data_IF_788932416537
#
_entry.id   IF_788932416537
#
_cell.length_a   1.000
_cell.length_b   1.000
_cell.length_c   1.000
_cell.angle_alpha   90.00
_cell.angle_beta   90.00
_cell.angle_gamma   90.00
#
_symmetry.space_group_name_H-M   'P 1'
#
loop_
_entity.id
_entity.type
_entity.pdbx_description
1 polymer ?
#
# COMPACT_ATOMS: atom_id res chain seq x y z
N UNK A 1 -5.00 28.22 4.45
CA UNK A 1 -3.67 27.66 4.81
C UNK A 1 -3.79 26.87 5.50
N UNK A 2 -4.14 25.20 5.60
CA UNK A 2 -4.44 24.24 6.11
C UNK A 2 -3.07 23.13 7.15
N UNK A 3 -3.18 23.71 8.16
CA UNK A 3 -2.24 23.38 8.99
C UNK A 3 -2.30 21.73 9.57
N UNK A 4 -1.30 20.85 7.98
CA UNK A 4 -1.56 19.21 8.81
C UNK A 4 -0.42 19.13 9.58
N UNK A 5 -1.18 18.92 10.49
CA UNK A 5 -0.75 17.91 11.89
C UNK A 5 0.68 17.06 11.49
N UNK A 6 1.62 17.81 11.79
CA UNK A 6 3.83 16.99 11.98
C UNK A 6 3.02 15.46 12.55
N UNK A 7 3.20 14.84 12.53
CA UNK A 7 3.04 13.16 12.45
C UNK A 7 4.67 12.77 12.56
N UNK A 8 5.24 13.40 13.87
CA UNK A 8 6.88 13.04 13.95
C UNK A 8 6.57 11.24 14.31
N UNK A 9 7.20 10.67 13.77
CA UNK A 9 7.07 9.09 13.87
C UNK A 9 8.42 9.14 14.28
N UNK A 10 8.88 9.09 15.51
CA UNK A 10 9.73 8.65 15.81
C UNK A 10 10.93 7.85 16.26
N UNK A 11 10.99 6.81 14.97
CA UNK A 11 12.25 5.65 14.78
C UNK A 11 12.23 5.67 13.94
N UNK A 12 13.55 5.87 13.57
CA UNK A 12 14.72 5.83 12.09
C UNK A 12 14.76 4.19 13.00
N UNK A 13 14.77 3.51 12.20
CA UNK A 13 15.06 2.54 11.65
C UNK A 13 15.08 2.58 10.02
N UNK A 14 16.28 2.58 9.33
CA UNK A 14 16.86 3.05 8.20
C UNK A 14 15.38 2.26 7.23
N UNK A 15 14.99 3.19 6.83
CA UNK A 15 13.60 3.15 5.84
C UNK A 15 14.17 3.29 4.66
N UNK A 16 13.88 2.69 3.94
CA UNK A 16 13.89 3.50 1.96
C UNK A 16 13.55 4.33 1.71
N UNK A 17 14.11 5.43 0.80
CA UNK A 17 13.51 6.36 0.49
C UNK A 17 12.33 6.29 -0.57
N UNK A 18 11.44 5.90 0.20
CA UNK A 18 9.88 5.84 -0.48
C UNK A 18 9.15 6.43 0.26
N UNK A 19 7.81 7.09 -0.15
CA UNK A 19 6.62 7.57 -0.20
C UNK A 19 6.00 6.34 0.24
N UNK A 20 4.99 6.07 1.16
CA UNK A 20 4.09 5.15 1.70
C UNK A 20 2.46 5.64 1.18
N UNK A 21 1.76 5.02 -0.52
CA UNK A 21 0.54 5.41 -0.77
C UNK A 21 -0.21 4.21 -0.42
N UNK A 22 -1.38 4.42 0.90
CA UNK A 22 -2.18 3.31 1.36
C UNK A 22 -3.69 3.71 0.27
N UNK A 23 -4.05 2.72 -0.33
CA UNK A 23 -5.22 3.01 -1.39
C UNK A 23 -6.28 2.38 -0.96
N UNK A 24 -7.06 3.43 -0.63
CA UNK A 24 -8.53 2.79 0.79
C UNK A 24 -9.84 3.08 -0.17
N UNK A 25 -9.64 3.80 -1.52
CA UNK A 25 -10.70 4.38 -2.81
C UNK A 25 -10.95 3.09 -3.22
N UNK A 26 -12.36 2.98 -3.72
CA UNK A 26 -13.15 1.49 -3.55
C UNK A 26 -14.11 1.40 -3.78
N UNK A 27 -15.24 0.88 -4.83
CA UNK A 27 -16.37 0.46 -4.31
C UNK A 27 -16.57 -0.89 -4.15
N UNK A 28 -16.62 -1.71 -2.80
CA UNK A 28 -16.38 -2.60 -2.48
C UNK A 28 -17.97 -3.72 -3.03
N UNK A 29 -18.25 -3.40 -4.34
CA UNK A 29 -19.51 -4.17 -4.76
C UNK A 29 -20.14 -5.71 -4.40
N UNK A 30 -19.13 -6.62 -3.92
CA UNK A 30 -18.90 -7.72 -3.16
C UNK A 30 -19.26 -8.29 -2.18
N UNK A 31 -19.00 -7.14 -1.29
CA UNK A 31 -18.84 -7.24 0.30
C UNK A 31 -20.10 -6.75 0.72
N UNK A 32 -20.84 -5.97 0.72
CA UNK A 32 -22.59 -5.67 0.46
C UNK A 32 -22.21 -4.44 1.66
N UNK A 33 -20.78 -4.45 2.46
CA UNK A 33 -20.45 -3.30 3.26
C UNK A 33 -19.23 -3.05 2.93
N UNK A 34 -18.52 -1.55 3.32
CA UNK A 34 -17.23 -1.60 2.85
C UNK A 34 -15.84 -2.81 4.13
N UNK A 35 -15.57 -3.35 3.14
CA UNK A 35 -14.65 -4.59 3.26
C UNK A 35 -13.48 -3.70 4.22
N UNK A 36 -13.15 -2.56 4.10
CA UNK A 36 -11.75 -1.60 4.79
C UNK A 36 -12.50 -1.39 6.36
N UNK A 37 -13.60 -1.34 6.57
CA UNK A 37 -14.19 -0.93 7.51
C UNK A 37 -14.54 -2.04 8.78
N UNK A 38 -14.01 -3.80 8.22
CA UNK A 38 -14.42 -4.70 9.36
C UNK A 38 -13.66 -4.71 9.96
N UNK A 39 -13.73 -5.00 10.76
CA UNK A 39 -12.61 -5.35 12.62
C UNK A 39 -12.05 -6.66 12.62
N UNK A 40 -10.51 -6.76 12.84
CA UNK A 40 -10.11 -8.05 13.49
C UNK A 40 -9.62 -7.45 14.19
N UNK A 41 -9.89 -8.29 16.16
CA UNK A 41 -9.32 -7.74 16.93
C UNK A 41 -9.22 -6.54 17.32
N UNK A 42 -10.37 -5.68 16.63
CA UNK A 42 -10.51 -4.35 17.35
C UNK A 42 -9.62 -3.08 16.45
N UNK A 43 -8.99 -3.60 15.67
CA UNK A 43 -9.05 -2.95 14.06
C UNK A 43 -9.08 -3.14 13.30
N UNK A 44 -9.49 -2.25 12.10
CA UNK A 44 -9.78 -2.28 11.18
C UNK A 44 -9.03 -2.80 9.79
N UNK A 45 -9.68 -3.26 8.72
CA UNK A 45 -8.41 -4.08 8.01
C UNK A 45 -8.01 -3.05 7.01
N UNK A 46 -7.98 -1.77 7.15
CA UNK A 46 -7.31 -1.10 6.06
C UNK A 46 -6.12 -0.05 7.62
N UNK A 47 -6.59 -0.10 9.19
CA UNK A 47 -5.52 0.09 10.00
C UNK A 47 -4.42 -0.59 10.03
N UNK A 48 -4.59 -2.41 10.29
CA UNK A 48 -3.51 -3.01 10.00
C UNK A 48 -2.85 -2.98 9.08
N UNK A 49 -3.77 -2.48 7.45
CA UNK A 49 -2.09 -2.68 6.17
C UNK A 49 -2.14 -0.86 6.33
N UNK A 50 -2.46 0.01 6.88
CA UNK A 50 -1.85 0.89 7.73
C UNK A 50 -0.88 1.20 8.39
N UNK A 51 -1.10 0.57 9.31
CA UNK A 51 0.48 0.00 10.32
C UNK A 51 1.30 -0.01 9.40
N UNK A 52 1.58 -1.77 9.15
CA UNK A 52 2.56 -1.92 8.37
C UNK A 52 3.24 -1.08 7.54
N UNK A 53 2.60 -0.56 6.64
CA UNK A 53 3.16 0.33 5.91
C UNK A 53 3.64 1.80 6.18
N UNK A 54 3.25 1.90 7.46
CA UNK A 54 4.21 2.96 8.18
C UNK A 54 5.11 2.78 9.07
N UNK A 55 5.34 1.50 9.67
CA UNK A 55 6.41 0.85 10.04
C UNK A 55 7.19 0.53 9.22
N UNK A 56 7.20 0.50 7.41
CA UNK A 56 7.94 0.50 6.51
C UNK A 56 8.39 1.82 5.70
N UNK A 57 7.61 2.67 5.91
CA UNK A 57 7.79 3.98 5.03
C UNK A 57 8.06 5.16 6.12
N UNK A 58 9.07 6.35 6.26
CA UNK A 58 8.79 6.93 6.97
C UNK A 58 7.92 8.42 6.54
N UNK A 59 6.98 7.96 5.74
CA UNK A 59 6.46 9.33 4.90
C UNK A 59 5.12 8.37 4.62
N UNK A 60 3.84 8.88 5.14
CA UNK A 60 2.87 7.46 4.48
C UNK A 60 1.47 8.47 3.95
N UNK A 61 0.75 8.18 3.09
CA UNK A 61 -0.41 8.98 2.90
C UNK A 61 -1.69 7.45 2.68
N UNK A 62 -2.41 7.83 2.79
CA UNK A 62 -4.13 7.47 2.66
C UNK A 62 -4.39 8.14 1.64
N UNK A 63 -4.89 7.41 0.44
CA UNK A 63 -5.58 7.47 -1.11
C UNK A 63 -6.69 7.04 -0.71
N UNK A 64 -7.81 8.38 -0.56
CA UNK A 64 -9.59 7.51 -0.28
C UNK A 64 -10.20 8.07 0.49
N UNK A 65 -10.59 7.16 1.42
CA UNK A 65 -11.71 7.57 2.06
C UNK A 65 -11.34 8.24 3.65
N UNK A 66 -10.08 8.34 3.82
CA UNK A 66 -9.61 8.63 5.48
C UNK A 66 -9.65 7.38 6.67
N UNK A 67 -9.71 6.65 6.61
CA UNK A 67 -10.20 5.41 7.67
C UNK A 67 -9.13 5.49 8.24
N UNK A 68 -8.04 5.51 8.50
CA UNK A 68 -6.52 5.08 8.98
C UNK A 68 -5.92 5.70 9.91
N UNK A 69 -6.29 7.38 9.59
CA UNK A 69 -5.62 8.28 10.73
C UNK A 69 -4.23 8.85 10.08
N UNK A 70 -3.99 8.21 8.58
CA UNK A 70 -2.40 8.65 7.83
C UNK A 70 -3.25 10.00 7.11
N UNK A 71 -2.41 11.23 6.80
CA UNK A 71 -2.49 11.99 6.29
C UNK A 71 -3.43 11.58 4.92
N UNK A 72 -4.58 12.46 4.33
CA UNK A 72 -5.48 11.88 3.44
C UNK A 72 -4.83 12.56 2.20
N UNK A 73 -5.24 11.99 0.72
CA UNK A 73 -5.19 12.44 -0.49
C UNK A 73 -6.49 11.67 -0.84
N UNK A 74 -7.42 12.98 -0.97
CA UNK A 74 -9.04 12.63 -1.21
C UNK A 74 -8.79 12.14 -2.80
N UNK A 75 -9.18 10.70 -3.30
CA UNK A 75 -9.30 10.09 -4.56
C UNK A 75 -10.61 10.67 -5.09
N UNK A 76 -10.23 11.76 -5.87
CA UNK A 76 -11.81 12.27 -6.62
C UNK A 76 -12.07 11.89 -8.00
N UNK A 77 -11.31 11.20 -8.11
CA UNK A 77 -11.58 10.45 -9.51
C UNK A 77 -12.24 9.58 -9.58
N UNK A 78 -12.74 8.71 -9.07
CA UNK A 78 -13.45 7.23 -8.41
C UNK A 78 -13.45 6.10 -9.82
N UNK A 79 -12.04 6.69 -10.61
CA UNK A 79 -11.92 5.97 -12.29
C UNK A 79 -11.01 4.28 -11.12
N UNK A 80 -10.69 4.22 -10.35
CA UNK A 80 -10.04 3.06 -10.18
C UNK A 80 -8.62 2.78 -9.83
N UNK A 81 -7.76 2.13 -9.19
CA UNK A 81 -6.43 1.98 -8.66
C UNK A 81 -5.24 3.19 -9.17
N UNK A 82 -5.17 3.21 -10.33
CA UNK A 82 -4.51 3.62 -11.31
C UNK A 82 -4.47 5.10 -11.34
N UNK A 83 -5.31 5.84 -11.23
CA UNK A 83 -6.17 6.93 -11.04
C UNK A 83 -5.90 7.63 -9.82
N UNK A 84 -5.85 7.13 -8.94
CA UNK A 84 -6.06 7.62 -7.61
C UNK A 84 -4.58 7.18 -7.05
N UNK A 85 -3.53 6.46 -7.50
CA UNK A 85 -2.06 6.64 -7.59
C UNK A 85 -1.41 7.91 -8.93
N UNK A 86 -2.39 7.98 -9.64
CA UNK A 86 -1.67 8.98 -10.87
C UNK A 86 -1.99 10.71 -9.84
N UNK A 87 -3.07 10.95 -9.63
CA UNK A 87 -3.78 11.74 -8.59
C UNK A 87 -2.58 12.18 -7.26
N UNK A 88 -2.51 11.28 -6.83
CA UNK A 88 -1.99 11.27 -5.65
C UNK A 88 -0.18 11.95 -6.01
N UNK A 89 0.65 11.45 -7.19
CA UNK A 89 1.75 11.66 -7.32
C UNK A 89 1.81 13.03 -8.21
N UNK A 90 0.75 13.50 -8.62
CA UNK A 90 0.83 14.42 -8.78
C UNK A 90 0.45 15.75 -8.20
N UNK A 91 -0.20 15.72 -7.16
CA UNK A 91 -1.02 16.21 -5.75
C UNK A 91 0.52 16.45 -5.27
N UNK A 92 1.20 15.50 -4.35
CA UNK A 92 2.54 15.03 -3.53
C UNK A 92 3.64 15.92 -4.16
N UNK A 93 3.75 15.82 -5.48
CA UNK A 93 5.10 16.65 -6.03
C UNK A 93 4.49 18.00 -6.38
N UNK A 94 3.29 18.64 -6.06
CA UNK A 94 3.00 19.89 -6.24
C UNK A 94 3.31 20.77 -5.16
N UNK A 95 3.04 19.63 -3.83
CA UNK A 95 2.98 19.75 -2.68
C UNK A 95 4.92 19.65 -2.39
N UNK A 96 5.49 19.50 -2.95
CA UNK A 96 6.87 18.99 -3.21
C UNK A 96 7.33 18.29 -2.18
N UNK A 97 6.61 17.21 -1.87
CA UNK A 97 6.87 15.92 -1.08
C UNK A 97 7.29 14.93 -1.33
N UNK A 98 7.10 14.57 -2.62
CA UNK A 98 7.43 13.57 -3.80
C UNK A 98 8.20 13.99 -4.64
N UNK A 99 9.98 13.77 -4.44
CA UNK A 99 10.57 14.54 -5.76
C UNK A 99 10.82 13.73 -6.67
N UNK A 100 11.09 14.40 -8.27
CA UNK A 100 11.52 13.32 -9.21
C UNK A 100 12.55 12.86 -9.07
N UNK A 101 12.31 11.38 -9.26
CA UNK A 101 13.33 10.35 -8.82
C UNK A 101 13.40 9.81 -7.56
N UNK A 102 11.99 9.94 -6.48
CA UNK A 102 11.63 8.84 -6.16
C UNK A 102 11.14 8.00 -5.92
N UNK A 103 10.86 6.79 -4.97
CA UNK A 103 10.21 5.81 -5.67
C UNK A 103 9.06 6.02 -4.92
N UNK A 104 7.95 5.03 -4.86
CA UNK A 104 6.74 4.99 -4.12
C UNK A 104 6.32 3.84 -3.72
N UNK A 105 6.15 3.52 -2.67
CA UNK A 105 5.52 1.99 -2.30
C UNK A 105 3.87 1.72 -1.66
N UNK A 106 3.41 1.43 -3.31
CA UNK A 106 1.90 1.38 -2.99
C UNK A 106 1.26 0.14 -2.88
N UNK A 107 0.37 0.34 -1.44
CA UNK A 107 -0.30 -0.44 -0.75
C UNK A 107 -1.78 -0.67 -1.36
N UNK A 108 -2.78 -1.53 -1.11
CA UNK A 108 -4.23 -1.88 -1.03
C UNK A 108 -3.97 -1.79 0.22
N UNK A 109 -5.43 -1.35 0.99
CA UNK A 109 -6.09 -1.00 1.85
C UNK A 109 -6.60 -2.62 2.71
N UNK A 110 -7.00 -3.81 1.97
CA UNK A 110 -7.33 -4.72 2.18
C UNK A 110 -6.67 -5.52 1.84
N UNK A 111 -5.11 -5.86 2.80
CA UNK A 111 -3.94 -6.72 2.64
C UNK A 111 -3.48 -6.64 4.20
N UNK A 112 -4.66 -6.95 5.06
CA UNK A 112 -4.53 -6.95 6.33
C UNK A 112 -3.07 -7.60 7.42
N UNK A 113 -2.83 -8.78 6.44
CA UNK A 113 -1.57 -9.70 6.92
C UNK A 113 -0.13 -9.36 6.59
N UNK A 114 0.37 -8.28 5.52
CA UNK A 114 1.09 -8.20 5.00
C UNK A 114 1.49 -7.24 6.16
N UNK A 115 3.03 -7.97 6.51
CA UNK A 115 4.52 -7.44 7.63
C UNK A 115 4.92 -6.57 6.78
N UNK A 116 5.45 -5.55 8.09
CA UNK A 116 6.66 -4.27 7.58
C UNK A 116 7.82 -5.11 7.59
N UNK A 117 7.78 -6.11 7.59
CA UNK A 117 9.45 -6.43 7.30
C UNK A 117 9.11 -7.02 5.83
N UNK A 118 8.32 -7.63 5.23
CA UNK A 118 8.11 -7.96 3.62
C UNK A 118 8.61 -6.42 3.04
N UNK A 119 7.38 -5.76 3.69
CA UNK A 119 7.17 -4.34 3.36
C UNK A 119 8.36 -3.60 3.15
N UNK A 120 9.40 -3.31 4.00
CA UNK A 120 10.96 -3.30 4.12
C UNK A 120 11.43 -3.69 3.03
N UNK A 121 11.40 -4.77 2.74
CA UNK A 121 12.18 -5.86 1.78
C UNK A 121 11.50 -4.99 0.48
N UNK A 122 10.55 -4.86 0.12
CA UNK A 122 10.08 -4.53 -1.04
C UNK A 122 10.63 -2.49 -1.38
N UNK A 123 10.44 -2.05 -0.21
CA UNK A 123 10.85 -0.52 -0.24
C UNK A 123 12.48 -0.38 -0.51
N UNK A 124 12.95 -1.01 0.28
CA UNK A 124 14.70 -0.91 0.30
C UNK A 124 15.16 -1.90 -0.89
N UNK A 125 14.46 -2.13 -1.85
CA UNK A 125 15.49 -3.10 -2.46
C UNK A 125 16.40 -1.99 -3.64
N UNK A 126 17.64 -2.63 -4.23
CA UNK A 126 18.40 -2.17 -4.33
C UNK A 126 18.25 -1.74 -6.14
N UNK A 127 18.99 -0.64 -6.04
CA UNK A 127 18.75 0.20 -7.11
C UNK A 127 17.22 1.15 -6.87
N UNK A 128 16.88 2.12 -8.16
CA UNK A 128 15.56 2.87 -8.20
C UNK A 128 14.52 1.89 -9.38
N UNK A 129 14.36 0.87 -9.96
CA UNK A 129 13.82 -0.16 -10.58
C UNK A 129 12.28 -0.25 -10.06
N UNK A 130 10.95 -0.35 -10.20
CA UNK A 130 9.83 -0.39 -9.86
C UNK A 130 10.41 -2.57 -9.31
N UNK A 131 9.55 -2.80 -8.40
CA UNK A 131 10.19 -4.38 -7.76
C UNK A 131 8.78 -4.58 -7.40
N UNK A 132 8.16 -6.06 -7.95
CA UNK A 132 6.85 -6.48 -7.77
C UNK A 132 6.73 -7.72 -7.26
N UNK A 133 6.19 -7.69 -6.21
CA UNK A 133 6.52 -9.41 -5.28
C UNK A 133 5.45 -10.37 -6.36
N UNK A 134 5.94 -11.34 -6.56
CA UNK A 134 5.07 -11.87 -7.02
C UNK A 134 4.67 -13.58 -6.45
N UNK A 135 3.68 -13.72 -5.88
CA UNK A 135 3.09 -14.68 -5.29
C UNK A 135 2.23 -15.82 -5.59
N UNK A 136 2.48 -17.28 -5.76
CA UNK A 136 1.70 -18.03 -6.44
C UNK A 136 1.46 -17.71 -8.06
N UNK A 137 2.46 -17.45 -8.59
CA UNK A 137 2.66 -17.34 -10.10
C UNK A 137 1.78 -15.33 -10.17
N UNK A 138 1.17 -14.94 -9.44
CA UNK A 138 0.36 -13.80 -9.58
C UNK A 138 1.11 -12.67 -8.98
N UNK A 139 1.49 -11.49 -9.79
CA UNK A 139 2.02 -10.08 -9.61
C UNK A 139 0.89 -9.11 -8.63
N UNK A 140 1.51 -8.65 -7.67
CA UNK A 140 1.01 -7.81 -6.43
C UNK A 140 1.57 -6.45 -6.61
N UNK A 141 0.72 -5.76 -8.13
CA UNK A 141 0.83 -4.66 -8.23
C UNK A 141 0.56 -3.46 -7.24
N UNK A 142 -0.29 -3.45 -6.25
CA UNK A 142 -0.84 -2.84 -5.06
C UNK A 142 -0.20 -3.46 -3.77
N UNK A 143 0.82 -4.04 -3.73
CA UNK A 143 2.03 -4.08 -2.76
C UNK A 143 3.45 -4.21 -3.34
N UNK A 144 3.81 -3.16 -4.09
CA UNK A 144 4.93 -3.19 -4.67
C UNK A 144 5.36 -1.45 -4.81
N UNK A 145 6.67 -1.63 -5.34
CA UNK A 145 7.77 -0.50 -5.26
C UNK A 145 7.68 -0.06 -6.70
N UNK A 146 7.15 1.10 -6.47
CA UNK A 146 7.18 2.05 -8.18
C UNK A 146 8.28 3.12 -8.03
N UNK A 147 8.87 3.08 -9.24
CA UNK A 147 9.84 3.75 -9.60
C UNK A 147 9.11 4.63 -10.10
N UNK A 148 10.27 5.83 -9.94
CA UNK A 148 9.61 7.49 -11.10
C UNK A 148 9.33 7.09 -12.21
N UNK A 149 9.86 6.24 -12.94
CA UNK A 149 9.68 5.79 -14.51
C UNK A 149 8.01 5.49 -14.14
N UNK A 150 7.85 4.38 -13.12
CA UNK A 150 6.23 3.63 -13.23
C UNK A 150 5.22 4.86 -12.80
N UNK A 151 5.74 5.87 -11.80
CA UNK A 151 4.96 6.94 -11.41
C UNK A 151 4.51 7.87 -12.27
N UNK A 152 5.62 8.69 -13.64
CA UNK A 152 4.81 9.21 -14.16
C UNK A 152 4.24 8.45 -15.90
N UNK A 153 4.38 7.34 -15.84
CA UNK A 153 4.09 6.31 -16.74
C UNK A 153 2.55 6.44 -16.14
N UNK A 154 1.89 6.62 -15.07
CA UNK A 154 0.89 6.22 -14.43
C UNK A 154 0.08 7.49 -14.81
N UNK A 155 0.56 8.74 -14.44
CA UNK A 155 0.15 10.35 -15.31
C UNK A 155 -0.12 10.07 -16.67
N UNK A 156 0.62 9.27 -17.32
CA UNK A 156 0.40 9.60 -19.25
C UNK A 156 -0.65 8.19 -19.25
N UNK A 157 -0.77 7.30 -18.91
CA UNK A 157 -1.62 6.27 -19.06
C UNK A 157 -3.29 7.04 -18.78
N UNK A 158 -3.54 7.35 -17.67
CA UNK A 158 -4.47 8.25 -17.17
C UNK A 158 -4.89 8.76 -17.89
N UNK A 159 -4.11 9.77 -18.25
CA UNK A 159 -5.00 11.18 -19.23
C UNK A 159 -5.18 10.52 -20.60
N UNK A 160 -4.70 9.45 -21.08
CA UNK A 160 -5.10 8.56 -21.93
C UNK A 160 -6.47 7.67 -22.03
N UNK A 161 -6.95 7.38 -20.64
CA UNK A 161 -8.30 6.62 -20.65
C UNK A 161 -7.88 5.52 -20.44
N UNK A 162 -6.60 4.83 -20.45
CA UNK A 162 -5.57 3.74 -19.73
C UNK A 162 -6.01 3.26 -18.54
N UNK A 163 -6.88 2.78 -18.27
CA UNK A 163 -6.68 2.38 -16.26
C UNK A 163 -5.97 1.12 -15.44
N UNK A 164 -5.34 0.58 -16.01
CA UNK A 164 -4.96 -1.11 -15.85
C UNK A 164 -3.78 -0.38 -15.33
N UNK A 165 -3.04 -1.05 -14.13
CA UNK A 165 -2.33 -1.00 -13.25
C UNK A 165 -1.18 -1.47 -13.60
N UNK A 166 -1.07 -3.20 -14.37
CA UNK A 166 0.20 -3.83 -14.69
C UNK A 166 0.96 -2.97 -15.81
N UNK A 167 0.10 -1.93 -16.98
CA UNK A 167 0.73 -1.25 -17.30
C UNK A 167 1.27 0.23 -17.37
N UNK A 168 1.52 0.64 -15.66
CA UNK A 168 2.10 1.27 -15.56
C UNK A 168 3.57 0.86 -14.65
N UNK A 169 3.75 -0.48 -14.57
CA UNK A 169 4.40 -1.15 -14.43
C UNK A 169 5.45 -2.03 -15.03
N UNK A 170 4.70 -2.01 -16.74
CA UNK A 170 5.73 -2.74 -17.75
C UNK A 170 6.33 -1.38 -18.15
N UNK A 171 7.63 -1.06 -17.28
CA UNK A 171 8.57 -0.41 -17.91
C UNK A 171 10.32 -0.96 -17.89
N UNK A 172 10.87 -0.45 -18.49
CA UNK A 172 12.07 -0.65 -18.27
C UNK A 172 12.69 -1.10 -16.97
N UNK A 173 13.62 -2.21 -16.75
CA UNK A 173 14.02 -2.56 -15.20
C UNK A 173 13.27 -2.73 -14.51
N UNK A 174 11.87 -3.35 -14.83
CA UNK A 174 11.00 -4.15 -13.51
C UNK A 174 11.41 -4.90 -13.09
N UNK A 175 11.49 -4.77 -11.84
CA UNK A 175 12.66 -6.48 -11.14
C UNK A 175 10.52 -7.49 -10.36
N UNK A 176 10.82 -8.24 -10.46
CA UNK A 176 9.60 -9.28 -10.24
C UNK A 176 10.59 -10.39 -9.59
N UNK A 177 10.20 -9.91 -7.69
CA UNK A 177 10.56 -11.09 -6.80
C UNK A 177 9.29 -11.97 -6.38
N UNK A 178 10.33 -13.08 -6.80
CA UNK A 178 9.25 -14.34 -6.25
C UNK A 178 9.24 -14.52 -4.65
N UNK A 179 8.38 -14.62 -4.03
CA UNK A 179 7.83 -14.38 -3.11
C UNK A 179 7.90 -15.81 -1.94
N UNK A 180 7.43 -17.51 -3.27
CA UNK A 180 7.26 -18.57 -2.72
C UNK A 180 8.71 -19.17 -2.24
N UNK A 181 9.85 -18.30 -2.08
CA UNK A 181 10.86 -19.20 -1.57
C UNK A 181 11.00 -18.51 -0.43
N UNK A 182 10.64 -17.67 0.32
CA UNK A 182 10.95 -16.75 1.20
C UNK A 182 10.16 -17.51 2.67
N UNK A 183 11.36 -17.82 3.60
CA UNK A 183 10.53 -18.88 4.48
C UNK A 183 9.65 -18.33 5.57
N UNK A 184 9.16 -17.68 5.10
CA UNK A 184 7.52 -17.28 5.85
C UNK A 184 6.31 -17.93 5.61
N UNK A 185 6.33 -19.17 6.69
CA UNK A 185 5.39 -20.20 6.53
C UNK A 185 4.16 -20.11 5.22
N UNK A 186 3.50 -18.83 5.11
CA UNK A 186 2.38 -19.50 4.62
C UNK A 186 2.29 -17.89 3.77
N UNK A 187 2.17 -17.76 2.16
CA UNK A 187 1.87 -17.16 1.42
C UNK A 187 0.51 -16.25 1.50
N UNK A 188 0.12 -16.54 2.63
CA UNK A 188 -1.32 -15.25 2.87
C UNK A 188 -0.73 -14.12 2.96
N UNK A 189 0.41 -13.37 3.58
CA UNK A 189 0.44 -12.10 3.45
C UNK A 189 -0.13 -11.25 2.63
N UNK A 190 -0.22 -11.50 1.06
CA UNK A 190 -0.64 -10.65 0.63
C UNK A 190 -1.79 -10.95 -0.28
N UNK A 191 -2.77 -11.94 0.98
CA UNK A 191 -4.26 -12.14 0.81
C UNK A 191 -5.25 -10.91 0.76
N UNK A 192 -5.59 -10.72 0.12
CA UNK A 192 -6.59 -9.67 0.03
C UNK A 192 -7.99 -10.13 0.45
N UNK A 193 -9.20 -9.16 1.20
CA UNK A 193 -10.33 -10.02 1.61
C UNK A 193 -11.00 -9.52 0.96
N UNK A 194 -11.83 -10.48 0.04
CA UNK A 194 -12.46 -10.15 -0.74
C UNK A 194 -14.30 -10.76 -0.20
N UNK A 195 -14.39 -11.26 0.36
CA UNK A 195 -15.61 -11.91 1.36
C UNK A 195 -15.24 -11.83 2.62
N UNK A 196 -16.66 -12.14 3.27
CA UNK A 196 -16.63 -11.77 4.62
C UNK A 196 -16.13 -13.42 4.90
N UNK A 197 -16.63 -14.39 4.34
CA UNK A 197 -15.76 -15.71 4.67
C UNK A 197 -14.35 -15.43 5.00
N UNK A 198 -13.46 -15.12 3.80
CA UNK A 198 -12.26 -15.08 4.12
C UNK A 198 -11.72 -14.17 5.48
N UNK A 199 -12.51 -13.06 5.79
CA UNK A 199 -12.55 -12.32 6.97
C UNK A 199 -12.67 -13.36 7.98
N UNK A 200 -13.50 -14.42 7.99
CA UNK A 200 -13.87 -15.04 9.32
C UNK A 200 -12.56 -16.16 9.33
N UNK A 201 -12.38 -17.10 8.12
CA UNK A 201 -10.95 -17.48 8.07
C UNK A 201 -10.26 -17.22 9.07
N UNK A 202 -9.08 -15.94 8.46
CA UNK A 202 -8.35 -15.22 8.92
C UNK A 202 -8.23 -14.61 10.62
N UNK A 203 -9.59 -14.73 11.24
CA UNK A 203 -9.89 -14.31 12.83
C UNK A 203 -9.90 -15.42 13.58
N UNK A 204 -10.44 -16.50 12.64
CA UNK A 204 -10.63 -18.02 13.27
C UNK A 204 -8.87 -18.97 13.25
N UNK A 205 -8.21 -18.52 12.30
CA UNK A 205 -6.90 -19.32 11.95
C UNK A 205 -5.71 -19.13 13.05
N UNK A 206 -5.98 -17.92 14.08
CA UNK A 206 -5.00 -16.63 14.78
C UNK A 206 -4.25 -16.07 13.79
N UNK A 207 -4.35 -16.38 12.73
CA UNK A 207 -3.29 -15.64 11.98
C UNK A 207 -2.61 -13.93 11.74
N UNK A 208 -3.58 -13.18 12.93
CA UNK A 208 -3.07 -11.99 13.18
C UNK A 208 -2.53 -11.82 14.42
N UNK A 209 -1.16 -11.56 14.42
CA UNK A 209 -0.12 -11.15 15.79
C UNK A 209 -0.02 -9.55 15.76
N UNK A 210 -1.20 -9.39 16.46
CA UNK A 210 -1.51 -7.70 16.83
C UNK A 210 -0.34 -7.62 17.96
N UNK A 211 0.80 -6.77 17.65
CA UNK A 211 1.59 -6.22 18.66
C UNK A 211 0.72 -6.10 19.85
N UNK A 212 1.22 -6.56 21.14
CA UNK A 212 0.91 -5.84 22.37
C UNK A 212 1.02 -5.22 22.73
N UNK A 213 0.08 -4.31 23.55
CA UNK A 213 -0.12 -2.44 23.54
C UNK A 213 0.42 -2.52 24.69
N UNK A 214 1.00 -3.40 25.87
CA UNK A 214 1.41 -3.74 27.46
C UNK A 214 2.94 -3.08 27.25
N UNK A 215 3.34 -2.89 26.21
CA UNK A 215 4.82 -2.20 26.42
C UNK A 215 4.75 -0.48 26.07
N UNK A 216 3.84 0.19 26.65
CA UNK A 216 4.11 1.60 26.65
C UNK A 216 3.19 1.87 28.24
N UNK A 217 3.83 1.57 29.23
CA UNK A 217 3.17 2.35 30.72
C UNK A 217 4.65 2.85 31.38
#
# INVERSE_FOLDING_TARGET
>A
MNNLPRYQFQNRAAGGNCIGMLLTGGKSKRFGSDKLVHTIEGQTVAELSAHALSLACDTCFEVGLGLTGLPVIHDSSGQGPLAAIAQSVMYLRDQKILEFGQCALVLAGDVPLITASTLRIVANWPGRSSLVPVVNGREQYLAARWSPESLDRSIFLTKNGLMKVSKALDVSGTQRLSMDAWESQDNQEFLDIDTPDELRKLVNAELICIPDRRSQS
#
